data_IF_503870226110
#
_entry.id   IF_503870226110
#
_cell.length_a   1.000
_cell.length_b   1.000
_cell.length_c   1.000
_cell.angle_alpha   90.00
_cell.angle_beta   90.00
_cell.angle_gamma   90.00
#
_symmetry.space_group_name_H-M   'P 1'
#
loop_
_entity.id
_entity.type
_entity.pdbx_description
1 polymer ?
#
# COMPACT_ATOMS: atom_id res chain seq x y z
N UNK A 1 24.80 37.04 24.66
CA UNK A 1 25.22 37.31 23.11
C UNK A 1 24.01 37.18 22.20
N UNK A 2 23.69 38.68 21.68
CA UNK A 2 22.54 38.78 21.11
C UNK A 2 22.49 38.10 19.57
N UNK A 3 21.29 37.59 19.69
CA UNK A 3 21.45 36.77 18.44
C UNK A 3 20.79 37.85 17.76
N UNK A 4 21.71 38.02 16.66
CA UNK A 4 21.83 39.32 15.17
C UNK A 4 20.09 39.10 14.90
N UNK A 5 19.31 40.41 14.59
CA UNK A 5 18.33 40.08 13.80
C UNK A 5 18.64 40.07 12.46
N UNK A 6 19.31 39.53 11.70
CA UNK A 6 19.46 39.12 10.37
C UNK A 6 18.42 39.50 9.33
N UNK A 7 18.50 40.74 8.81
CA UNK A 7 17.03 40.82 7.79
C UNK A 7 17.81 40.16 6.77
N UNK A 8 17.04 39.38 6.16
CA UNK A 8 17.18 39.23 4.74
C UNK A 8 16.58 40.25 3.75
N UNK A 9 17.66 40.98 3.08
CA UNK A 9 17.54 41.99 2.43
C UNK A 9 17.41 41.58 1.01
N UNK A 10 16.72 41.84 -0.24
CA UNK A 10 16.65 41.66 -1.18
C UNK A 10 17.92 41.10 -1.73
N UNK A 11 18.90 41.69 -1.85
CA UNK A 11 20.83 40.94 -1.89
C UNK A 11 20.55 39.66 -1.59
N UNK A 12 20.13 39.05 -0.41
CA UNK A 12 20.25 37.90 0.24
C UNK A 12 19.54 37.08 -0.90
N UNK A 13 18.15 37.36 -1.26
CA UNK A 13 16.92 36.54 -1.87
C UNK A 13 17.42 36.76 -3.67
N UNK A 14 18.23 37.44 -3.90
CA UNK A 14 19.17 37.74 -5.51
C UNK A 14 20.03 36.67 -5.60
N UNK A 15 20.89 36.54 -4.41
CA UNK A 15 21.67 35.48 -4.64
C UNK A 15 21.50 34.16 -4.36
N UNK A 16 20.13 34.01 -3.32
CA UNK A 16 20.12 32.72 -3.31
C UNK A 16 19.18 32.18 -4.55
N UNK A 17 18.38 33.18 -5.31
CA UNK A 17 18.02 32.58 -6.39
C UNK A 17 18.70 32.37 -7.81
N UNK A 18 19.54 33.22 -7.58
CA UNK A 18 20.72 32.53 -8.43
C UNK A 18 21.70 31.48 -8.16
N UNK A 19 22.07 31.20 -7.13
CA UNK A 19 22.31 30.03 -6.76
C UNK A 19 21.40 28.76 -7.13
N UNK A 20 20.10 28.82 -6.74
CA UNK A 20 19.01 27.88 -6.81
C UNK A 20 19.28 27.75 -8.81
N UNK A 21 19.03 28.43 -9.31
CA UNK A 21 19.28 28.52 -10.73
C UNK A 21 19.82 27.50 -11.29
N UNK A 22 21.48 27.91 -10.76
CA UNK A 22 22.58 27.10 -11.20
C UNK A 22 22.63 26.05 -10.60
N UNK A 23 21.86 25.40 -9.44
CA UNK A 23 21.71 24.26 -9.02
C UNK A 23 20.61 23.39 -9.77
N UNK A 24 19.37 23.94 -10.66
CA UNK A 24 18.73 23.64 -11.27
C UNK A 24 19.08 22.98 -13.16
N UNK A 25 20.04 23.80 -13.06
CA UNK A 25 21.24 23.89 -14.41
C UNK A 25 22.09 22.82 -14.11
N UNK A 26 22.22 22.46 -12.83
CA UNK A 26 23.09 21.71 -12.69
C UNK A 26 24.59 21.88 -13.36
N UNK A 27 24.91 23.46 -13.28
CA UNK A 27 26.47 23.66 -13.30
C UNK A 27 26.61 24.57 -11.90
N UNK A 28 25.94 24.62 -10.64
CA UNK A 28 26.86 24.74 -9.83
C UNK A 28 27.64 23.89 -9.23
N UNK A 29 29.02 24.67 -8.40
CA UNK A 29 30.25 23.92 -8.28
C UNK A 29 29.83 23.25 -6.51
N UNK A 30 31.10 22.79 -6.22
CA UNK A 30 30.95 22.26 -4.67
C UNK A 30 30.95 23.82 -3.84
N UNK A 31 31.33 25.19 -4.08
CA UNK A 31 31.22 26.26 -2.81
C UNK A 31 30.04 26.75 -3.15
N UNK A 32 29.17 26.37 -4.70
CA UNK A 32 28.16 27.03 -4.44
C UNK A 32 26.69 26.15 -4.25
N UNK A 33 27.16 24.71 -3.99
CA UNK A 33 26.24 24.29 -3.11
C UNK A 33 26.23 24.52 -1.61
N UNK A 34 27.43 24.63 -1.02
CA UNK A 34 27.38 24.46 0.15
C UNK A 34 27.33 26.27 0.74
N UNK A 35 26.90 27.06 0.08
CA UNK A 35 26.76 28.10 -0.20
C UNK A 35 25.05 28.24 -0.15
N UNK A 36 24.67 27.47 -1.00
CA UNK A 36 22.94 27.27 -1.46
C UNK A 36 22.40 26.71 -0.14
N UNK A 37 23.28 25.42 0.43
CA UNK A 37 22.83 25.05 1.77
C UNK A 37 23.06 25.43 2.47
N UNK A 38 23.62 26.10 3.19
CA UNK A 38 24.15 27.40 4.08
C UNK A 38 22.75 28.34 3.89
N UNK A 39 23.05 28.90 2.79
CA UNK A 39 22.05 29.97 2.78
C UNK A 39 20.50 29.60 2.64
N UNK A 40 19.77 28.46 2.78
CA UNK A 40 18.23 27.74 3.13
C UNK A 40 18.86 27.19 4.49
N UNK A 41 19.63 27.07 5.47
CA UNK A 41 19.81 26.65 6.60
C UNK A 41 19.91 27.64 7.51
N UNK A 42 20.03 29.09 7.14
CA UNK A 42 19.52 30.14 7.55
C UNK A 42 18.33 30.43 7.83
N UNK A 43 17.82 30.50 6.64
CA UNK A 43 16.45 30.90 6.53
C UNK A 43 15.69 29.90 7.49
N UNK A 44 16.18 28.50 7.59
CA UNK A 44 15.40 27.74 8.65
C UNK A 44 15.34 27.71 10.04
N UNK A 45 16.45 28.50 10.12
CA UNK A 45 16.93 28.88 11.58
C UNK A 45 15.85 29.72 11.63
N UNK A 46 16.05 31.03 11.01
CA UNK A 46 15.49 32.10 11.55
C UNK A 46 13.83 32.14 11.91
N UNK A 47 13.21 31.19 10.58
CA UNK A 47 11.68 30.78 10.89
C UNK A 47 11.46 29.94 11.35
N UNK A 48 12.38 28.99 11.76
CA UNK A 48 12.51 28.40 13.17
C UNK A 48 12.08 29.45 14.60
N UNK A 49 12.83 30.22 14.66
CA UNK A 49 12.77 31.19 16.47
C UNK A 49 12.09 32.22 16.02
N UNK A 50 11.02 32.09 14.82
CA UNK A 50 9.82 32.96 14.69
C UNK A 50 8.65 32.27 14.89
N UNK A 51 8.94 31.03 15.12
CA UNK A 51 7.72 29.90 14.79
C UNK A 51 6.90 30.04 13.67
N UNK A 52 7.20 30.44 12.66
CA UNK A 52 6.79 30.50 11.37
C UNK A 52 6.50 29.28 10.69
N UNK A 53 5.31 28.93 10.08
CA UNK A 53 4.82 27.50 9.13
C UNK A 53 5.90 27.91 7.73
N UNK A 54 5.85 28.87 7.59
CA UNK A 54 7.11 28.82 6.52
C UNK A 54 8.43 28.30 6.04
N UNK A 55 9.15 27.96 7.68
CA UNK A 55 10.23 26.83 7.55
C UNK A 55 9.77 26.31 7.21
N UNK A 56 8.65 25.22 6.82
CA UNK A 56 8.36 23.91 6.27
C UNK A 56 8.86 23.81 5.14
N UNK A 57 8.52 24.59 3.90
CA UNK A 57 9.25 25.25 2.77
C UNK A 57 10.78 24.90 2.17
N UNK A 58 10.95 25.64 3.43
CA UNK A 58 12.81 25.54 3.44
C UNK A 58 13.07 24.56 3.92
N UNK A 59 12.50 23.62 4.88
CA UNK A 59 13.15 22.57 4.66
C UNK A 59 12.69 21.32 3.87
N UNK A 60 11.45 21.69 2.84
CA UNK A 60 11.31 20.78 1.72
C UNK A 60 12.46 21.20 0.39
N UNK A 61 12.48 22.18 0.48
CA UNK A 61 13.87 22.91 0.06
C UNK A 61 15.23 21.79 0.10
N UNK A 62 15.69 22.32 1.41
CA UNK A 62 16.89 21.23 1.57
C UNK A 62 17.02 20.42 1.35
N UNK A 63 15.89 18.94 1.88
CA UNK A 63 15.38 17.56 1.63
C UNK A 63 15.42 17.61 -0.03
N UNK A 64 14.96 18.29 -0.81
CA UNK A 64 15.40 18.67 -2.38
C UNK A 64 16.91 18.14 -2.86
N UNK A 65 17.64 19.64 -2.48
CA UNK A 65 18.73 19.52 -2.43
C UNK A 65 19.53 18.77 -2.41
N UNK A 66 19.37 18.32 -0.96
CA UNK A 66 20.29 17.25 -0.58
C UNK A 66 20.31 15.48 -0.88
N UNK A 67 19.01 15.23 -1.57
CA UNK A 67 18.57 14.34 -1.91
C UNK A 67 19.04 13.79 -3.53
N UNK A 68 19.35 14.96 -4.28
CA UNK A 68 19.53 14.97 -5.20
C UNK A 68 21.11 14.49 -6.05
N UNK A 69 21.11 13.30 -6.87
CA UNK A 69 22.63 12.63 -7.00
C UNK A 69 23.80 13.35 -7.42
N UNK A 70 23.35 14.78 -8.27
CA UNK A 70 24.47 15.38 -8.32
C UNK A 70 24.75 16.38 -7.32
N UNK A 71 24.33 16.38 -6.77
CA UNK A 71 24.33 17.26 -4.75
C UNK A 71 25.29 16.39 -4.23
N UNK A 72 25.13 15.09 -4.07
CA UNK A 72 26.06 13.98 -3.98
C UNK A 72 27.47 13.67 -4.15
N UNK A 73 27.44 13.81 -5.80
CA UNK A 73 28.43 13.50 -6.08
C UNK A 73 29.37 14.65 -5.80
N UNK A 74 29.25 15.80 -5.87
CA UNK A 74 29.33 17.32 -6.54
C UNK A 74 30.20 17.50 -4.40
N UNK A 75 29.54 16.83 -3.53
CA UNK A 75 29.77 16.70 -2.36
C UNK A 75 30.69 15.97 -1.28
N UNK A 76 30.62 14.69 -2.16
CA UNK A 76 31.65 13.55 -1.92
C UNK A 76 32.89 14.29 -1.70
N UNK A 77 33.41 14.37 -0.71
CA UNK A 77 34.69 14.17 -0.41
C UNK A 77 35.39 13.02 -0.91
N UNK A 78 36.34 13.16 -1.95
CA UNK A 78 37.39 12.19 -2.30
C UNK A 78 38.37 11.76 -0.86
N UNK A 79 38.11 11.55 0.05
CA UNK A 79 39.04 10.52 1.03
C UNK A 79 40.59 10.27 0.58
N UNK A 80 40.86 11.25 -0.01
CA UNK A 80 42.18 10.75 -0.70
C UNK A 80 43.24 10.94 0.70
N UNK A 81 43.03 9.87 1.24
CA UNK A 81 44.28 8.91 2.21
C UNK A 81 45.55 9.84 1.80
N UNK A 82 46.11 10.93 2.77
CA UNK A 82 47.22 11.73 2.65
C UNK A 82 47.62 11.65 3.89
N UNK A 83 48.36 11.11 4.51
CA UNK A 83 49.36 11.18 6.05
C UNK A 83 48.79 11.37 7.16
N UNK A 84 49.38 10.22 7.83
CA UNK A 84 50.35 10.46 9.14
C UNK A 84 50.45 11.53 9.54
N UNK A 85 49.92 12.20 10.86
CA UNK A 85 50.40 13.02 12.04
C UNK A 85 49.13 12.83 13.08
N UNK A 86 49.97 12.50 14.53
CA UNK A 86 49.21 12.15 15.58
C UNK A 86 48.18 13.27 16.07
N UNK A 87 47.70 12.68 17.13
CA UNK A 87 46.31 12.84 17.25
C UNK A 87 46.50 14.46 18.08
N UNK A 88 45.71 15.06 18.11
CA UNK A 88 45.27 16.27 19.53
C UNK A 88 43.85 16.56 19.84
N UNK A 89 43.23 16.05 20.76
CA UNK A 89 41.95 15.69 21.39
C UNK A 89 41.13 16.76 21.37
N UNK A 90 39.84 17.39 20.52
CA UNK A 90 38.81 17.46 20.98
C UNK A 90 37.26 16.52 20.85
N UNK A 91 37.23 15.82 22.18
CA UNK A 91 36.14 14.87 21.96
C UNK A 91 34.92 15.57 22.06
N UNK A 92 34.29 16.15 20.68
CA UNK A 92 32.70 16.61 20.96
C UNK A 92 32.36 15.54 20.35
N UNK A 93 31.99 14.41 21.12
CA UNK A 93 30.83 13.27 20.77
C UNK A 93 30.12 13.93 20.04
N UNK A 94 30.01 13.54 18.51
CA UNK A 94 29.25 13.66 17.48
C UNK A 94 27.89 12.82 17.59
N UNK A 95 27.15 13.31 18.29
CA UNK A 95 25.87 12.67 18.13
C UNK A 95 25.37 12.10 16.65
N UNK A 96 26.45 11.76 15.95
CA UNK A 96 25.97 11.03 14.14
C UNK A 96 25.59 10.48 13.84
N UNK A 97 24.94 9.63 14.94
CA UNK A 97 24.12 7.95 14.94
C UNK A 97 22.49 8.49 14.61
N UNK A 98 21.66 9.35 14.55
CA UNK A 98 20.91 9.41 14.17
C UNK A 98 20.05 9.70 12.99
N UNK A 99 20.85 10.49 12.04
CA UNK A 99 20.22 10.80 10.99
C UNK A 99 20.43 9.42 9.81
N UNK A 100 21.73 8.85 10.27
CA UNK A 100 21.85 7.71 9.34
C UNK A 100 20.89 6.70 9.55
N UNK A 101 20.82 6.50 10.55
CA UNK A 101 19.58 5.35 11.15
C UNK A 101 18.15 5.68 10.51
N UNK A 102 18.37 7.21 10.74
CA UNK A 102 16.98 7.30 9.91
C UNK A 102 16.81 7.44 7.99
N UNK A 103 17.90 7.99 7.50
CA UNK A 103 17.71 7.33 5.89
C UNK A 103 18.11 6.07 5.84
N UNK A 104 18.49 4.80 6.38
CA UNK A 104 18.26 3.68 6.42
C UNK A 104 17.19 3.17 6.84
N UNK A 105 16.20 3.66 7.88
CA UNK A 105 15.21 3.35 8.16
C UNK A 105 14.27 3.90 7.17
N UNK A 106 14.55 4.96 6.22
CA UNK A 106 13.02 5.70 5.38
C UNK A 106 13.79 5.02 4.17
N UNK A 107 14.74 4.23 3.70
CA UNK A 107 15.23 3.60 2.69
C UNK A 107 14.29 2.01 2.84
N UNK A 108 14.29 1.81 4.16
CA UNK A 108 14.12 0.49 4.46
C UNK A 108 12.41 0.32 4.52
N UNK A 109 11.97 0.96 4.94
CA UNK A 109 10.66 1.84 4.96
C UNK A 109 10.32 1.78 3.51
N UNK A 110 11.04 2.73 2.55
CA UNK A 110 10.77 3.03 1.22
C UNK A 110 10.73 1.41 0.28
N UNK A 111 11.86 0.53 0.77
CA UNK A 111 11.51 -0.64 0.44
C UNK A 111 10.61 -1.46 0.60
N UNK A 112 10.19 -1.36 2.08
CA UNK A 112 9.12 -2.21 2.72
C UNK A 112 7.43 -1.87 1.87
N UNK A 113 7.66 -0.51 1.98
CA UNK A 113 6.56 0.24 0.71
C UNK A 113 6.08 -0.17 -0.52
N UNK A 114 7.61 -0.37 -1.08
CA UNK A 114 7.62 -1.00 -3.09
C UNK A 114 7.36 -2.67 -2.95
N UNK A 115 7.90 -3.30 -1.95
CA UNK A 115 7.52 -4.61 -1.19
C UNK A 115 6.06 -4.89 -0.91
N UNK A 116 5.93 -4.10 -0.17
CA UNK A 116 3.94 -3.92 0.31
C UNK A 116 3.26 -3.69 -1.34
N UNK A 117 3.43 -2.89 -1.94
CA UNK A 117 2.87 -2.78 -2.93
C UNK A 117 2.64 -3.83 -4.30
N UNK A 118 3.82 -4.10 -4.13
CA UNK A 118 3.73 -5.73 -5.05
C UNK A 118 3.24 -7.00 -4.49
N UNK A 119 3.20 -6.93 -2.84
CA UNK A 119 2.49 -8.12 -2.14
C UNK A 119 1.45 -7.72 -1.86
N UNK A 120 0.49 -6.23 -1.96
CA UNK A 120 -0.92 -5.94 -1.91
C UNK A 120 -1.35 -6.24 -3.82
N UNK A 121 -0.52 -5.96 -5.21
CA UNK A 121 -1.12 -6.07 -6.04
C UNK A 121 -0.57 -7.98 -6.39
N UNK A 122 -0.23 -8.65 -5.97
CA UNK A 122 -0.24 -9.87 -6.01
C UNK A 122 -1.64 -10.73 -4.84
N UNK A 123 -1.80 -10.21 -3.99
CA UNK A 123 -3.16 -9.88 -3.27
C UNK A 123 -4.09 -9.85 -3.79
N UNK A 124 -4.41 -8.87 -4.76
CA UNK A 124 -5.46 -8.48 -5.36
C UNK A 124 -5.79 -9.41 -6.72
N UNK A 125 -4.55 -9.92 -7.30
CA UNK A 125 -4.96 -11.02 -8.59
C UNK A 125 -5.19 -12.22 -7.98
N UNK A 126 -4.66 -12.65 -6.92
CA UNK A 126 -4.86 -13.92 -6.17
C UNK A 126 -6.54 -14.05 -5.70
N UNK A 127 -7.04 -12.68 -5.66
CA UNK A 127 -8.40 -12.39 -5.22
C UNK A 127 -9.15 -12.32 -5.87
N UNK A 128 -8.87 -11.95 -7.13
CA UNK A 128 -9.78 -12.24 -8.71
C UNK A 128 -9.60 -13.44 -9.07
N UNK A 129 -8.18 -14.09 -8.45
CA UNK A 129 -8.62 -15.92 -8.96
C UNK A 129 -9.73 -16.44 -8.14
N UNK A 130 -9.12 -16.14 -7.39
CA UNK A 130 -10.21 -16.51 -5.79
C UNK A 130 -11.83 -16.81 -6.16
N UNK A 131 -12.24 -15.27 -6.99
CA UNK A 131 -13.45 -15.00 -7.44
C UNK A 131 -13.58 -15.84 -8.56
N UNK A 132 -12.70 -16.00 -9.49
CA UNK A 132 -13.69 -16.69 -10.53
C UNK A 132 -14.22 -18.13 -10.31
N UNK A 133 -13.17 -18.64 -9.24
CA UNK A 133 -12.70 -20.16 -8.97
C UNK A 133 -14.19 -20.47 -8.21
N UNK A 134 -14.61 -19.83 -7.76
CA UNK A 134 -15.71 -19.33 -6.93
C UNK A 134 -16.73 -19.48 -7.41
N UNK A 135 -16.68 -18.66 -8.60
CA UNK A 135 -18.37 -18.59 -9.39
C UNK A 135 -18.06 -19.90 -10.35
N UNK A 136 -16.59 -20.32 -11.10
CA UNK A 136 -17.24 -21.39 -11.51
C UNK A 136 -17.57 -22.75 -10.99
N UNK A 137 -17.13 -22.90 -9.80
CA UNK A 137 -17.52 -24.08 -8.41
C UNK A 137 -19.30 -23.75 -8.30
N UNK A 138 -19.68 -22.46 -8.24
CA UNK A 138 -20.80 -21.90 -8.08
C UNK A 138 -21.87 -22.55 -9.53
N UNK A 139 -21.32 -22.38 -10.12
CA UNK A 139 -21.94 -22.88 -11.95
C UNK A 139 -22.03 -24.20 -12.32
N UNK A 140 -20.77 -24.96 -12.18
CA UNK A 140 -21.05 -26.21 -12.09
C UNK A 140 -21.92 -26.98 -11.28
N UNK A 141 -22.36 -26.77 -9.46
CA UNK A 141 -23.56 -27.00 -9.36
C UNK A 141 -24.77 -26.57 -9.22
N UNK A 142 -25.17 -25.50 -10.14
CA UNK A 142 -26.07 -25.52 -10.50
C UNK A 142 -26.20 -26.44 -12.22
N UNK A 143 -25.35 -26.34 -12.55
CA UNK A 143 -25.28 -27.38 -13.92
C UNK A 143 -25.77 -28.59 -13.72
N UNK A 144 -25.20 -29.44 -12.52
CA UNK A 144 -24.90 -30.49 -11.93
C UNK A 144 -26.59 -30.70 -11.46
N UNK A 145 -27.47 -29.69 -10.35
CA UNK A 145 -28.52 -29.50 -9.92
C UNK A 145 -29.74 -29.89 -11.46
N UNK A 146 -29.52 -28.69 -11.58
CA UNK A 146 -30.33 -28.57 -13.24
C UNK A 146 -30.37 -29.75 -13.87
N UNK A 147 -29.10 -30.29 -14.13
CA UNK A 147 -28.74 -31.93 -14.97
C UNK A 147 -30.01 -32.84 -14.03
N UNK A 148 -30.07 -32.75 -12.72
CA UNK A 148 -30.42 -33.63 -11.73
C UNK A 148 -32.36 -33.68 -11.86
N UNK A 149 -32.41 -32.00 -12.11
CA UNK A 149 -33.69 -31.82 -11.98
C UNK A 149 -34.39 -32.58 -13.52
N UNK A 150 -33.60 -32.16 -14.53
CA UNK A 150 -34.05 -32.35 -16.04
C UNK A 150 -34.08 -34.03 -16.29
N UNK A 151 -33.46 -34.81 -15.09
CA UNK A 151 -33.26 -35.96 -15.13
C UNK A 151 -35.01 -36.64 -14.50
N UNK A 152 -35.01 -36.30 -13.63
CA UNK A 152 -35.83 -36.33 -12.78
C UNK A 152 -37.33 -35.83 -13.62
N UNK A 153 -37.83 -34.70 -14.00
CA UNK A 153 -39.00 -34.58 -15.03
C UNK A 153 -39.01 -35.72 -16.39
N UNK A 154 -37.72 -36.06 -16.85
CA UNK A 154 -37.76 -37.26 -17.99
C UNK A 154 -38.11 -38.16 -17.23
N UNK A 155 -38.25 -38.89 -16.37
CA UNK A 155 -38.50 -39.86 -15.46
C UNK A 155 -40.27 -39.85 -15.25
N UNK A 156 -40.33 -38.84 -14.83
CA UNK A 156 -41.60 -38.48 -14.24
C UNK A 156 -42.72 -38.88 -15.43
N UNK A 157 -42.24 -38.00 -16.75
CA UNK A 157 -42.90 -38.18 -18.01
C UNK A 157 -42.77 -39.79 -18.61
N UNK A 158 -41.99 -40.76 -18.49
CA UNK A 158 -41.74 -41.87 -19.12
C UNK A 158 -43.11 -42.51 -18.09
N UNK A 159 -42.70 -42.39 -16.81
CA UNK A 159 -43.75 -43.53 -15.92
C UNK A 159 -45.18 -42.90 -16.64
N UNK A 160 -45.36 -41.82 -16.60
CA UNK A 160 -46.93 -41.37 -16.59
C UNK A 160 -47.24 -41.77 -17.97
N UNK A 161 -46.45 -41.80 -19.10
CA UNK A 161 -47.02 -42.74 -20.25
C UNK A 161 -47.13 -44.07 -20.51
N UNK A 162 -46.40 -44.74 -19.40
CA UNK A 162 -46.51 -45.79 -18.95
C UNK A 162 -47.64 -46.35 -18.25
N UNK A 163 -48.03 -45.37 -17.57
CA UNK A 163 -49.30 -45.61 -16.76
C UNK A 163 -50.75 -45.66 -17.65
N UNK A 164 -50.58 -44.55 -18.27
CA UNK A 164 -51.19 -44.58 -19.36
C UNK A 164 -51.71 -45.81 -20.55
N UNK A 165 -50.86 -46.37 -20.95
CA UNK A 165 -50.70 -48.11 -21.46
C UNK A 165 -51.07 -48.68 -20.91
N UNK A 166 -51.49 -49.26 -19.43
CA UNK A 166 -52.16 -50.52 -18.95
C UNK A 166 -53.39 -49.87 -18.09
N UNK A 167 -54.23 -48.95 -18.49
CA UNK A 167 -55.50 -48.68 -18.20
C UNK A 167 -56.29 -48.80 -19.15
N UNK A 168 -56.29 -49.57 -20.19
CA UNK A 168 -57.27 -49.76 -21.16
C UNK A 168 -57.52 -51.12 -20.96
N UNK A 169 -57.78 -51.81 -19.82
CA UNK A 169 -58.57 -53.20 -19.73
C UNK A 169 -59.38 -53.52 -18.32
N UNK A 170 -60.47 -53.59 -18.14
CA UNK A 170 -61.50 -54.27 -16.78
C UNK A 170 -62.41 -53.36 -16.49
N UNK A 171 -63.20 -53.71 -16.01
CA UNK A 171 -64.22 -53.05 -15.20
C UNK A 171 -64.40 -53.98 -14.26
N UNK A 172 -64.66 -53.35 -12.83
CA UNK A 172 -65.57 -53.86 -12.25
C UNK A 172 -65.69 -53.19 -10.87
N UNK A 173 -66.75 -53.27 -9.88
CA UNK A 173 -67.56 -52.22 -8.67
C UNK A 173 -67.14 -52.79 -7.71
N UNK A 174 -67.08 -51.92 -6.82
CA UNK A 174 -67.53 -52.00 -5.11
C UNK A 174 -66.06 -51.93 -4.32
N UNK A 175 -66.20 -50.63 -3.38
CA UNK A 175 -66.67 -50.43 -1.61
C UNK A 175 -65.42 -51.38 -0.97
N UNK A 176 -64.63 -50.26 -0.81
CA UNK A 176 -64.89 -50.06 1.24
C UNK A 176 -63.56 -49.42 1.90
N UNK A 177 -63.92 -48.90 2.96
CA UNK A 177 -63.53 -48.59 3.98
C UNK A 177 -61.70 -47.75 4.47
N UNK A 178 -62.07 -46.88 5.38
CA UNK A 178 -61.13 -45.97 6.01
C UNK A 178 -60.01 -47.52 6.62
N UNK A 179 -58.51 -46.53 7.02
CA UNK A 179 -58.36 -46.86 8.33
C UNK A 179 -56.77 -45.48 8.29
N UNK A 180 -57.28 -44.31 9.99
CA UNK A 180 -56.28 -43.45 10.17
C UNK A 180 -55.77 -44.29 11.02
N UNK A 181 -53.94 -43.77 10.53
CA UNK A 181 -53.26 -44.09 12.04
C UNK A 181 -52.40 -42.86 12.30
N UNK A 182 -52.86 -42.00 13.49
CA UNK A 182 -51.83 -41.05 13.73
C UNK A 182 -50.48 -41.92 14.14
N UNK A 183 -49.57 -40.77 14.34
CA UNK A 183 -47.88 -40.70 15.15
C UNK A 183 -47.64 -39.74 14.71
N UNK A 184 -47.56 -38.17 15.44
CA UNK A 184 -47.19 -37.82 16.58
C UNK A 184 -45.94 -38.10 16.98
N UNK A 185 -45.48 -36.70 18.04
CA UNK A 185 -44.51 -36.59 18.20
C UNK A 185 -43.17 -35.68 17.53
N UNK A 186 -43.20 -34.40 17.98
CA UNK A 186 -42.66 -33.56 18.95
C UNK A 186 -40.96 -33.93 18.90
N UNK A 187 -40.04 -32.94 19.25
CA UNK A 187 -40.49 -31.75 20.11
C UNK A 187 -38.72 -30.86 20.02
N UNK A 188 -39.02 -29.77 20.70
CA UNK A 188 -38.28 -28.94 20.28
C UNK A 188 -37.01 -29.04 20.89
N UNK A 189 -35.56 -28.64 20.96
CA UNK A 189 -34.99 -28.00 22.08
C UNK A 189 -34.26 -26.77 21.37
N UNK A 190 -33.95 -25.27 21.50
CA UNK A 190 -33.43 -24.47 21.65
C UNK A 190 -32.57 -24.50 23.04
N UNK A 191 -31.15 -23.49 22.58
CA UNK A 191 -30.54 -23.11 23.04
C UNK A 191 -29.51 -22.77 23.92
N UNK A 192 -28.15 -22.18 24.21
CA UNK A 192 -26.94 -22.22 24.75
C UNK A 192 -26.03 -22.55 24.29
#
# INVERSE_FOLDING_TARGET
MSINQQKFDTNFYTKLNNLEQRFYQEEADKQDLEQLILSIGELVMFYDLKKDPIKQYFLEKMQFILSRPFTLLNLKEQYLITENKTPIGHRHQHNFSLPVLKLEKQAQVQSDLNNSFEKIKTLQEEYEMQQRDQAELIQHDIDNQMSVLKKKIIVRKQNRNNHNHVYHHSNFISNSKLSDTKTSDEEQTKMI
#
